data_IF_239089708333
#
_entry.id   IF_239089708333
#
_cell.length_a   1.000
_cell.length_b   1.000
_cell.length_c   1.000
_cell.angle_alpha   90.00
_cell.angle_beta   90.00
_cell.angle_gamma   90.00
#
_symmetry.space_group_name_H-M   'P 1'
#
loop_
_entity.id
_entity.type
_entity.pdbx_description
1 polymer ?
#
# COMPACT_ATOMS: atom_id res chain seq x y z
N UNK A 1 4.83 16.73 -9.16
CA UNK A 1 4.07 16.52 -7.60
C UNK A 1 2.55 15.77 -7.87
N UNK A 2 2.63 15.27 -7.06
CA UNK A 2 1.13 14.02 -6.95
C UNK A 2 -0.27 14.95 -6.07
N UNK A 3 -1.19 14.99 -7.09
CA UNK A 3 -2.07 15.76 -6.42
C UNK A 3 -3.32 14.74 -6.89
N UNK A 4 -3.87 14.37 -5.79
CA UNK A 4 -4.90 13.59 -5.56
C UNK A 4 -5.92 14.76 -4.79
N UNK A 5 -7.71 14.28 -4.53
CA UNK A 5 -8.23 15.01 -3.72
C UNK A 5 -7.94 15.13 -2.01
N UNK A 6 -7.66 13.77 -1.93
CA UNK A 6 -6.95 13.98 -0.87
C UNK A 6 -6.04 14.25 -0.31
N UNK A 7 -4.91 14.91 -0.77
CA UNK A 7 -3.74 15.55 -0.47
C UNK A 7 -4.25 17.17 -0.80
N UNK A 8 -5.10 17.55 -2.19
CA UNK A 8 -5.73 18.79 -2.00
C UNK A 8 -6.39 19.01 -0.94
N UNK A 9 -6.98 18.01 -0.21
CA UNK A 9 -7.54 18.52 1.10
C UNK A 9 -6.74 18.10 2.33
N UNK A 10 -5.78 17.78 2.40
CA UNK A 10 -4.99 18.13 3.62
C UNK A 10 -3.80 19.33 3.25
N UNK A 11 -3.69 19.77 1.97
CA UNK A 11 -3.30 21.33 1.62
C UNK A 11 -3.96 22.07 2.54
N UNK A 12 -5.63 22.14 2.10
CA UNK A 12 -6.38 23.11 2.49
C UNK A 12 -6.48 23.13 4.11
N UNK A 13 -6.44 21.54 4.91
CA UNK A 13 -6.72 21.49 6.15
C UNK A 13 -5.18 21.68 7.23
N UNK A 14 -4.33 21.88 6.56
CA UNK A 14 -3.22 21.53 7.46
C UNK A 14 -2.03 21.51 6.35
N UNK A 15 -1.39 22.99 6.26
CA UNK A 15 -0.36 23.43 5.25
C UNK A 15 0.94 22.73 5.76
N UNK A 16 1.52 22.79 7.16
CA UNK A 16 2.54 21.99 7.91
C UNK A 16 2.49 20.56 7.55
N UNK A 17 1.16 19.42 7.66
CA UNK A 17 1.24 18.45 7.51
C UNK A 17 1.53 18.31 5.99
N UNK A 18 1.03 18.72 5.04
CA UNK A 18 1.39 18.65 3.55
C UNK A 18 2.39 18.83 3.10
N UNK A 19 3.41 19.69 3.63
CA UNK A 19 4.71 20.07 3.64
C UNK A 19 5.69 18.98 3.71
N UNK A 20 5.49 18.34 5.06
CA UNK A 20 6.00 16.77 5.54
C UNK A 20 5.68 16.09 4.69
N UNK A 21 4.59 15.72 4.01
CA UNK A 21 4.05 14.81 3.56
C UNK A 21 4.50 14.80 1.86
N UNK A 22 4.87 15.92 1.79
CA UNK A 22 5.87 16.38 0.12
C UNK A 22 7.16 15.81 0.40
N UNK A 23 7.52 16.11 1.32
CA UNK A 23 9.32 15.89 1.82
C UNK A 23 9.69 14.65 1.89
N UNK A 24 8.87 13.99 2.41
CA UNK A 24 8.51 12.39 2.92
C UNK A 24 8.20 11.94 1.20
N UNK A 25 7.63 12.60 0.28
CA UNK A 25 7.42 11.50 -1.36
C UNK A 25 8.87 11.61 -1.77
N UNK A 26 9.52 12.96 -1.48
CA UNK A 26 11.13 12.62 -2.47
C UNK A 26 11.94 11.61 -1.49
N UNK A 27 11.91 11.95 -0.31
CA UNK A 27 12.35 10.42 0.76
C UNK A 27 12.52 9.11 -0.06
N UNK A 28 11.34 8.45 -0.14
CA UNK A 28 10.39 7.44 -0.50
C UNK A 28 10.70 7.32 -2.46
N UNK A 29 10.71 8.16 -3.12
CA UNK A 29 10.87 8.23 -4.58
C UNK A 29 11.96 7.99 -4.69
N UNK A 30 13.17 8.46 -3.97
CA UNK A 30 14.85 7.80 -3.64
C UNK A 30 15.23 6.83 -3.41
N UNK A 31 13.91 5.88 -2.88
CA UNK A 31 14.56 5.11 -2.00
C UNK A 31 13.52 3.49 -2.97
N UNK A 32 12.38 4.11 -3.40
CA UNK A 32 11.95 3.44 -4.49
C UNK A 32 12.84 3.05 -5.95
N UNK A 33 13.15 4.12 -6.23
CA UNK A 33 14.49 4.21 -7.82
C UNK A 33 15.25 3.09 -7.17
N UNK A 34 16.25 3.23 -6.02
CA UNK A 34 17.48 2.27 -6.05
C UNK A 34 16.80 0.53 -6.14
N UNK A 35 15.42 0.59 -5.53
CA UNK A 35 14.58 -1.25 -5.78
C UNK A 35 14.66 -1.29 -7.37
N UNK A 36 14.13 -0.51 -8.04
CA UNK A 36 14.07 -0.50 -9.67
C UNK A 36 15.39 -1.06 -10.42
N UNK A 37 16.43 -0.76 -10.21
CA UNK A 37 17.77 -0.92 -10.18
C UNK A 37 18.17 -2.67 -9.73
N UNK A 38 17.61 -2.97 -8.31
CA UNK A 38 18.09 -3.84 -8.27
C UNK A 38 17.40 -4.96 -8.82
N UNK A 39 15.86 -4.84 -8.66
CA UNK A 39 15.03 -5.87 -9.01
C UNK A 39 14.13 -5.23 -10.36
N UNK A 40 14.92 -5.22 -11.78
CA UNK A 40 14.56 -4.44 -13.12
C UNK A 40 12.89 -5.51 -13.33
N UNK A 41 12.68 -6.60 -13.20
CA UNK A 41 11.39 -7.82 -13.82
C UNK A 41 10.63 -7.46 -12.60
N UNK A 42 10.25 -6.98 -11.51
CA UNK A 42 9.31 -6.98 -10.48
C UNK A 42 8.46 -5.62 -11.44
N UNK A 43 7.46 -5.87 -10.78
CA UNK A 43 6.23 -5.16 -10.74
C UNK A 43 6.65 -3.85 -10.53
N UNK A 44 5.89 -2.67 -11.33
CA UNK A 44 6.80 -1.15 -11.06
C UNK A 44 5.76 -0.52 -9.57
N UNK A 45 6.50 -1.22 -8.63
CA UNK A 45 5.99 0.00 -7.41
C UNK A 45 6.71 0.53 -6.94
N UNK A 46 6.88 1.64 -7.82
CA UNK A 46 7.75 2.83 -7.82
C UNK A 46 6.43 3.60 -7.33
N UNK A 47 6.83 5.31 -7.39
CA UNK A 47 5.92 6.71 -7.21
C UNK A 47 4.81 6.19 -7.73
N UNK A 48 4.91 5.86 -9.01
CA UNK A 48 3.15 5.96 -9.93
C UNK A 48 2.56 4.62 -8.76
N UNK A 49 2.77 3.68 -8.93
CA UNK A 49 2.16 2.68 -7.89
C UNK A 49 1.70 3.41 -6.66
N UNK A 50 2.22 3.84 -6.02
CA UNK A 50 1.44 4.82 -4.64
C UNK A 50 0.68 6.12 -5.14
N UNK A 51 0.50 6.39 -6.05
CA UNK A 51 -0.45 7.62 -6.96
C UNK A 51 -1.59 6.74 -7.09
N UNK A 52 -1.23 5.51 -7.71
CA UNK A 52 -2.65 4.48 -8.00
C UNK A 52 -3.55 4.30 -6.86
N UNK A 53 -2.50 3.56 -5.55
CA UNK A 53 -3.41 3.76 -4.37
C UNK A 53 -4.31 4.77 -3.47
N UNK A 54 -3.42 5.98 -3.85
CA UNK A 54 -4.22 7.40 -3.08
C UNK A 54 -5.16 7.88 -4.24
N UNK A 55 -5.04 7.22 -5.49
CA UNK A 55 -6.24 7.84 -6.43
C UNK A 55 -7.45 6.62 -5.96
N UNK A 56 -7.20 5.29 -5.73
CA UNK A 56 -8.14 4.13 -5.88
C UNK A 56 -9.04 4.93 -4.05
N UNK A 57 -8.36 4.92 -3.22
CA UNK A 57 -8.33 5.17 -2.02
C UNK A 57 -9.51 6.76 -2.21
N UNK A 58 -9.02 7.40 -2.93
CA UNK A 58 -9.97 8.44 -3.29
C UNK A 58 -11.66 8.36 -3.94
N UNK A 59 -11.19 7.02 -5.08
CA UNK A 59 -12.42 6.31 -5.46
C UNK A 59 -13.29 5.86 -4.80
N UNK A 60 -13.13 5.33 -4.10
CA UNK A 60 -13.56 4.21 -2.73
C UNK A 60 -14.44 5.08 -1.74
N UNK A 61 -14.09 6.57 -1.66
CA UNK A 61 -14.75 7.33 -0.46
C UNK A 61 -15.58 8.40 -1.43
N UNK A 62 -16.88 8.37 -1.00
CA UNK A 62 -17.76 9.27 -1.77
C UNK A 62 -17.45 10.96 -1.49
N UNK A 63 -17.45 11.86 -2.27
CA UNK A 63 -17.05 13.00 -2.09
C UNK A 63 -17.49 14.05 -0.13
N UNK A 64 -18.60 13.17 0.26
CA UNK A 64 -18.60 13.75 2.03
C UNK A 64 -17.80 12.98 2.72
N UNK A 65 -17.62 11.50 2.71
CA UNK A 65 -16.79 11.00 3.50
C UNK A 65 -14.61 11.82 3.26
N UNK A 66 -14.97 12.01 2.25
CA UNK A 66 -13.39 12.69 1.52
C UNK A 66 -13.30 14.24 2.28
N UNK A 67 -14.36 15.12 2.52
CA UNK A 67 -14.55 16.18 3.08
C UNK A 67 -15.15 16.35 4.42
N UNK A 68 -15.24 15.22 4.93
CA UNK A 68 -15.22 14.71 6.43
C UNK A 68 -14.29 14.09 7.38
N UNK A 69 -12.79 14.01 6.09
CA UNK A 69 -11.16 13.28 6.94
C UNK A 69 -11.18 14.75 7.47
N UNK A 70 -10.32 14.94 8.64
CA UNK A 70 -9.53 15.45 9.49
C UNK A 70 -8.07 15.82 8.59
N UNK A 71 -7.32 16.68 8.96
CA UNK A 71 -6.13 16.89 8.16
C UNK A 71 -5.30 15.48 8.45
N UNK A 72 -5.06 15.43 9.90
CA UNK A 72 -4.39 14.23 10.40
C UNK A 72 -5.02 12.51 9.37
N UNK A 73 -6.21 12.47 9.50
CA UNK A 73 -6.49 11.25 9.10
C UNK A 73 -6.13 11.47 7.16
N UNK A 74 -5.98 12.47 6.46
CA UNK A 74 -5.74 12.86 4.91
C UNK A 74 -4.33 12.60 5.18
N UNK A 75 -3.70 12.84 6.30
CA UNK A 75 -1.98 12.89 6.34
C UNK A 75 -1.52 11.28 6.36
N UNK A 76 -2.56 10.80 7.30
CA UNK A 76 -2.36 8.88 7.79
C UNK A 76 -2.50 8.10 6.65
N UNK A 77 -3.47 8.23 6.07
CA UNK A 77 -3.93 7.89 4.83
C UNK A 77 -2.94 7.74 4.08
N UNK A 78 -2.05 9.05 3.56
CA UNK A 78 -1.00 9.23 2.21
C UNK A 78 0.06 8.80 2.67
N UNK A 79 0.20 8.80 4.17
CA UNK A 79 1.91 8.25 4.35
C UNK A 79 1.45 6.77 4.26
N UNK A 80 0.94 5.97 4.67
CA UNK A 80 0.18 4.66 4.78
C UNK A 80 0.95 4.12 3.43
N UNK A 81 0.11 4.84 2.74
CA UNK A 81 -0.49 4.69 1.12
C UNK A 81 1.22 4.60 0.56
N UNK A 82 2.06 5.64 0.39
CA UNK A 82 3.24 5.89 0.61
C UNK A 82 4.45 5.04 1.44
N UNK A 83 4.45 4.65 1.85
CA UNK A 83 5.22 4.19 2.60
C UNK A 83 4.66 2.26 2.39
N UNK A 84 3.60 1.94 1.72
CA UNK A 84 3.08 0.61 1.90
C UNK A 84 4.30 -0.46 1.21
N UNK A 85 5.13 -0.15 0.18
CA UNK A 85 6.02 -0.23 -0.80
C UNK A 85 7.04 -0.41 -0.83
N UNK A 86 7.39 0.56 0.18
CA UNK A 86 9.08 0.36 0.96
C UNK A 86 9.88 -0.62 1.59
N UNK A 87 9.16 -1.43 1.76
CA UNK A 87 9.78 -2.74 2.35
C UNK A 87 10.45 -4.02 0.66
N UNK A 88 9.92 -3.35 -0.44
CA UNK A 88 10.86 -3.47 -1.08
C UNK A 88 12.09 -3.14 -1.30
N UNK A 89 12.57 -2.27 -0.60
CA UNK A 89 13.93 -1.99 -0.94
C UNK A 89 15.30 -2.41 -0.05
N UNK A 90 14.71 -3.42 1.07
CA UNK A 90 14.99 -4.46 1.59
C UNK A 90 16.58 -5.24 1.14
N UNK A 91 17.84 -5.08 1.78
CA UNK A 91 18.58 -5.88 1.64
C UNK A 91 17.87 -7.50 2.03
N UNK A 92 18.48 -8.84 1.56
CA UNK A 92 18.31 -9.84 2.26
C UNK A 92 19.01 -10.26 3.62
N UNK A 93 19.79 -9.26 4.16
CA UNK A 93 20.29 -9.26 5.78
C UNK A 93 18.86 -8.54 6.49
N UNK A 94 18.60 -7.23 6.37
CA UNK A 94 17.39 -6.63 6.91
C UNK A 94 16.17 -7.44 7.02
N UNK A 95 16.06 -7.82 5.45
CA UNK A 95 14.85 -9.06 5.42
C UNK A 95 14.78 -9.80 6.30
N UNK A 96 16.31 -10.64 6.48
CA UNK A 96 15.88 -12.18 7.35
C UNK A 96 15.94 -11.53 9.07
N UNK A 97 16.74 -10.34 9.36
CA UNK A 97 15.91 -9.82 10.43
C UNK A 97 14.37 -9.31 11.04
N UNK A 98 13.72 -9.00 10.05
CA UNK A 98 12.35 -8.60 9.71
C UNK A 98 11.55 -10.11 10.21
N UNK A 99 11.95 -10.98 9.25
CA UNK A 99 11.62 -12.17 9.74
C UNK A 99 11.65 -12.99 10.27
N UNK A 100 12.62 -12.54 11.17
CA UNK A 100 12.74 -13.21 12.65
C UNK A 100 12.25 -12.33 13.72
N UNK A 101 12.17 -11.26 13.39
CA UNK A 101 10.93 -9.59 14.69
C UNK A 101 9.78 -10.56 14.35
N UNK A 102 9.59 -10.50 13.07
CA UNK A 102 8.11 -11.14 13.09
C UNK A 102 7.08 -12.53 12.59
N UNK A 103 8.28 -13.01 13.62
CA UNK A 103 8.16 -14.51 14.10
C UNK A 103 7.95 -15.61 12.54
N UNK A 104 8.25 -15.02 11.41
CA UNK A 104 7.47 -15.66 10.38
C UNK A 104 8.53 -16.96 9.24
N UNK A 105 9.35 -17.52 10.26
CA UNK A 105 10.19 -18.25 9.87
C UNK A 105 9.83 -19.50 9.14
N UNK A 106 8.85 -19.80 9.79
CA UNK A 106 8.18 -21.11 9.34
C UNK A 106 7.25 -20.82 7.83
N UNK A 107 7.28 -20.08 7.88
CA UNK A 107 6.30 -19.60 6.49
C UNK A 107 7.30 -19.13 5.24
N UNK A 108 8.58 -18.85 5.34
CA UNK A 108 9.54 -18.20 4.08
C UNK A 108 10.39 -19.54 4.22
N UNK A 109 10.40 -20.75 4.83
CA UNK A 109 11.64 -21.64 5.02
C UNK A 109 11.46 -22.20 3.21
N UNK A 110 10.32 -22.46 2.84
CA UNK A 110 10.06 -22.71 1.24
C UNK A 110 10.26 -21.83 0.23
N UNK A 111 10.22 -20.46 0.77
CA UNK A 111 10.42 -19.68 -0.31
C UNK A 111 11.38 -18.69 -0.96
N UNK A 112 11.44 -18.39 -1.98
CA UNK A 112 12.43 -17.75 -2.30
C UNK A 112 12.70 -16.20 -1.96
N UNK A 113 13.61 -15.26 -2.35
CA UNK A 113 14.11 -14.27 -1.41
C UNK A 113 12.49 -13.46 -2.34
N UNK A 114 12.60 -13.41 -3.80
CA UNK A 114 11.58 -12.43 -4.35
C UNK A 114 10.07 -12.85 -3.84
N UNK A 115 9.73 -14.34 -3.28
CA UNK A 115 8.49 -14.87 -3.01
C UNK A 115 8.04 -13.93 -1.81
N UNK A 116 8.99 -13.90 -0.95
CA UNK A 116 9.03 -13.43 0.31
C UNK A 116 9.18 -12.11 0.25
N UNK A 117 9.60 -11.42 -0.25
CA UNK A 117 9.31 -10.31 -0.58
C UNK A 117 8.14 -9.87 -1.73
N UNK A 118 7.42 -10.38 -2.60
CA UNK A 118 6.69 -9.99 -2.65
C UNK A 118 4.71 -10.44 -1.48
N UNK A 119 5.25 -11.22 -0.71
CA UNK A 119 4.02 -11.55 0.19
C UNK A 119 3.97 -11.09 1.17
N UNK A 120 5.79 -10.21 2.19
CA UNK A 120 5.25 -9.51 3.35
C UNK A 120 6.19 -8.20 2.95
N UNK A 121 6.52 -7.58 1.87
CA UNK A 121 6.71 -5.76 2.02
C UNK A 121 6.06 -4.98 2.28
N UNK A 122 4.77 -4.69 2.62
CA UNK A 122 4.14 -4.41 3.56
C UNK A 122 4.35 -4.67 4.76
N UNK A 123 4.69 -5.81 5.40
CA UNK A 123 5.03 -6.36 6.94
C UNK A 123 6.66 -5.27 6.93
N UNK A 124 7.26 -5.67 6.11
CA UNK A 124 8.72 -4.92 6.23
C UNK A 124 8.52 -3.73 6.10
N UNK A 125 7.73 -2.83 5.53
CA UNK A 125 7.83 -1.33 5.71
C UNK A 125 7.29 -0.72 6.85
N UNK A 126 6.17 -1.50 7.64
CA UNK A 126 5.96 -1.27 8.73
C UNK A 126 7.19 -1.21 10.05
N UNK A 127 7.93 -2.73 9.83
CA UNK A 127 9.02 -3.00 10.32
C UNK A 127 10.63 -1.54 10.35
N UNK A 128 10.26 -1.15 9.02
CA UNK A 128 11.38 -0.22 8.45
C UNK A 128 10.98 1.35 8.91
N UNK A 129 10.14 1.56 9.16
CA UNK A 129 9.36 2.72 9.63
C UNK A 129 9.77 2.76 11.48
N UNK A 130 9.02 1.52 11.76
CA UNK A 130 9.95 1.20 13.55
C UNK A 130 10.90 1.57 13.64
N UNK A 131 12.43 0.79 12.84
CA UNK A 131 13.25 1.38 13.23
C UNK A 131 14.08 2.31 12.96
N UNK A 132 13.83 3.11 11.97
CA UNK A 132 14.45 4.37 10.97
C UNK A 132 13.18 5.25 10.69
N UNK A 133 11.86 5.79 11.83
CA UNK A 133 11.14 6.46 11.37
C UNK A 133 11.68 7.88 11.77
N UNK A 134 13.00 8.09 12.59
CA UNK A 134 13.45 9.30 12.97
C UNK A 134 13.64 9.73 11.23
N UNK A 135 14.24 9.20 10.28
CA UNK A 135 14.37 9.06 8.59
C UNK A 135 13.19 10.19 8.18
N UNK A 136 11.80 9.97 8.57
CA UNK A 136 10.87 10.65 7.77
C UNK A 136 10.26 11.94 8.22
N UNK A 137 11.14 12.24 10.14
CA UNK A 137 9.99 13.50 11.00
C UNK A 137 8.79 13.57 10.69
N UNK A 138 8.26 12.34 11.41
CA UNK A 138 7.01 12.59 11.47
C UNK A 138 6.47 13.83 12.35
N UNK A 139 4.83 14.11 12.36
CA UNK A 139 4.74 15.10 13.08
C UNK A 139 4.61 15.21 14.46
N UNK A 140 4.17 14.02 14.76
CA UNK A 140 4.43 12.93 16.63
C UNK A 140 4.45 11.85 16.21
N UNK A 141 4.70 11.06 17.39
CA UNK A 141 4.93 9.40 17.47
C UNK A 141 3.41 9.23 17.36
N UNK A 142 2.24 9.69 17.39
CA UNK A 142 0.73 9.50 17.21
C UNK A 142 0.83 8.89 16.09
N UNK A 143 0.78 10.08 14.78
CA UNK A 143 0.95 9.58 13.66
C UNK A 143 1.57 8.63 12.99
N UNK A 144 2.96 8.36 13.79
CA UNK A 144 4.09 7.46 13.23
C UNK A 144 3.26 5.97 13.81
N UNK A 145 2.60 5.99 15.17
CA UNK A 145 1.93 4.85 15.47
C UNK A 145 0.67 4.83 14.40
N UNK A 146 0.08 5.04 14.32
CA UNK A 146 -0.90 5.53 13.27
C UNK A 146 -0.20 4.47 11.97
N UNK A 147 0.30 5.39 11.28
CA UNK A 147 0.66 4.82 9.81
C UNK A 147 1.13 3.30 10.23
N UNK A 148 2.01 2.80 11.08
CA UNK A 148 2.62 1.36 10.97
C UNK A 148 1.42 0.79 11.58
N UNK A 149 0.56 1.11 12.31
CA UNK A 149 -0.71 0.23 12.84
C UNK A 149 -1.61 0.00 11.56
N UNK A 150 -1.85 0.60 10.50
CA UNK A 150 -2.42 0.63 9.43
C UNK A 150 -1.74 -0.03 8.39
N UNK A 151 -0.17 -0.28 8.32
CA UNK A 151 0.63 -0.87 7.06
C UNK A 151 0.94 -2.37 7.91
N UNK A 152 0.86 -2.67 9.16
CA UNK A 152 0.88 -4.03 9.82
C UNK A 152 -0.90 -5.00 9.71
N UNK A 153 -1.87 -3.71 9.96
CA UNK A 153 -3.14 -4.53 9.10
C UNK A 153 -3.45 -5.05 7.60
N UNK A 154 -2.80 -3.76 6.80
CA UNK A 154 -2.72 -4.13 5.24
C UNK A 154 -1.52 -5.60 4.83
N UNK A 155 -0.72 -5.64 5.57
CA UNK A 155 0.64 -6.51 5.65
C UNK A 155 0.35 -7.86 6.32
N UNK A 156 -0.72 -7.81 7.12
CA UNK A 156 -0.91 -9.50 7.73
C UNK A 156 -1.83 -9.77 7.96
N UNK A 157 -2.56 -10.12 8.88
CA UNK A 157 -4.38 -11.09 8.81
C UNK A 157 -5.25 -9.74 9.03
N UNK A 158 -5.79 -9.66 7.47
CA UNK A 158 -6.71 -8.62 7.68
C UNK A 158 -7.96 -9.03 8.28
N UNK A 159 -8.14 -10.08 9.00
CA UNK A 159 -9.57 -10.65 9.84
C UNK A 159 -9.79 -9.80 10.86
N UNK A 160 -8.44 -9.07 11.48
CA UNK A 160 -8.95 -8.26 13.10
C UNK A 160 -8.95 -6.96 12.72
N UNK A 161 -9.48 -6.00 11.91
CA UNK A 161 -9.72 -4.87 11.85
C UNK A 161 -10.52 -3.99 12.96
N UNK A 162 -11.14 -5.14 13.91
CA UNK A 162 -11.67 -4.51 14.98
C UNK A 162 -10.94 -4.34 15.75
N UNK A 163 -9.65 -4.81 16.23
CA UNK A 163 -8.43 -4.28 16.72
C UNK A 163 -7.80 -2.85 16.63
N UNK A 164 -8.41 -2.61 15.38
CA UNK A 164 -7.84 -0.73 15.24
C UNK A 164 -8.79 0.00 16.54
N UNK A 165 -7.96 0.74 16.96
CA UNK A 165 -8.87 1.26 17.72
C UNK A 165 -8.37 2.87 17.60
N UNK A 166 -9.24 3.87 18.11
CA UNK A 166 -9.66 5.08 17.49
C UNK A 166 -8.42 5.77 18.13
N UNK A 167 -7.66 7.01 17.51
CA UNK A 167 -6.10 6.83 18.09
C UNK A 167 -6.28 8.80 18.26
N UNK A 168 -6.44 9.12 19.59
CA UNK A 168 -6.65 10.56 19.98
C UNK A 168 -5.73 11.59 19.68
N UNK A 169 -5.11 12.37 19.12
CA UNK A 169 -4.09 13.31 19.17
C UNK A 169 -3.80 14.44 20.34
N UNK A 170 -2.57 14.45 20.65
CA UNK A 170 -1.94 15.22 21.81
C UNK A 170 -2.82 16.03 21.92
N UNK A 171 -3.48 16.85 21.42
CA UNK A 171 -4.47 18.28 21.45
C UNK A 171 -5.60 17.76 22.37
N UNK A 172 -6.21 16.55 22.05
CA UNK A 172 -7.73 16.19 22.60
C UNK A 172 -8.23 16.55 21.48
N UNK A 173 -8.54 17.02 20.30
CA UNK A 173 -9.36 17.80 19.73
C UNK A 173 -9.56 17.24 17.88
N UNK A 174 -8.48 16.45 17.94
CA UNK A 174 -8.81 15.50 16.56
C UNK A 174 -8.56 14.41 16.91
N UNK A 175 -9.33 13.06 16.59
CA UNK A 175 -8.88 11.79 16.67
C UNK A 175 -8.61 11.09 15.12
N UNK A 176 -7.84 10.18 15.14
CA UNK A 176 -7.71 9.35 13.85
C UNK A 176 -8.50 7.93 13.32
N UNK A 177 -9.66 8.09 13.11
CA UNK A 177 -10.14 6.99 12.42
C UNK A 177 -9.31 5.83 11.61
N UNK A 178 -8.63 4.76 12.85
CA UNK A 178 -7.68 4.00 12.00
C UNK A 178 -8.50 2.76 11.35
N UNK A 179 -9.26 2.24 11.95
CA UNK A 179 -10.33 1.25 11.48
C UNK A 179 -10.97 1.93 10.06
N UNK A 180 -11.48 2.97 9.88
CA UNK A 180 -11.72 3.40 8.72
C UNK A 180 -11.17 3.71 7.87
N UNK A 181 -10.05 4.30 7.62
CA UNK A 181 -8.54 4.92 7.31
C UNK A 181 -7.87 2.69 6.56
N UNK A 182 -7.40 2.59 7.80
CA UNK A 182 -6.86 0.79 7.03
C UNK A 182 -7.66 0.03 6.35
N UNK A 183 -9.37 0.31 6.66
CA UNK A 183 -9.74 -0.42 4.96
C UNK A 183 -10.29 0.41 4.04
N UNK A 184 -10.15 1.25 4.31
CA UNK A 184 -10.06 2.02 2.84
C UNK A 184 -8.89 2.19 1.58
N UNK A 185 -7.73 2.47 2.95
CA UNK A 185 -6.42 1.61 2.59
C UNK A 185 -6.24 -0.11 1.76
N UNK A 186 -6.22 -0.51 2.27
CA UNK A 186 -6.76 -1.95 1.90
C UNK A 186 -7.51 -2.75 0.76
N UNK A 187 -8.41 -1.77 0.39
CA UNK A 187 -8.88 -1.75 -0.71
C UNK A 187 -8.53 -1.13 -1.59
N UNK A 188 -7.92 -0.18 -1.56
CA UNK A 188 -7.40 0.75 -2.49
C UNK A 188 -5.88 0.17 -2.83
N UNK A 189 -5.35 -0.47 -1.70
CA UNK A 189 -3.81 -1.16 -2.33
C UNK A 189 -4.14 -2.36 -2.84
N UNK A 190 -5.09 -2.57 -2.79
CA UNK A 190 -5.69 -4.18 -3.38
C UNK A 190 -5.82 -3.85 -5.04
N UNK A 191 -6.71 -2.44 -5.00
CA UNK A 191 -7.35 -2.02 -6.83
C UNK A 191 -6.04 -1.76 -7.28
N UNK A 192 -4.89 -1.14 -6.74
CA UNK A 192 -3.66 -1.05 -7.25
C UNK A 192 -3.28 -1.79 -7.68
N UNK A 193 -3.05 -3.11 -7.26
CA UNK A 193 -2.37 -3.96 -7.47
C UNK A 193 -2.90 -5.17 -8.33
N UNK A 194 -4.26 -5.18 -8.70
CA UNK A 194 -4.91 -5.50 -9.62
C UNK A 194 -4.77 -4.31 -11.31
N UNK A 195 -4.50 -3.33 -10.94
CA UNK A 195 -4.12 -2.23 -12.10
C UNK A 195 -2.15 -2.61 -12.43
N UNK A 196 -1.83 -2.67 -11.56
CA UNK A 196 -0.27 -2.84 -11.69
C UNK A 196 0.23 -4.22 -12.24
N UNK A 197 0.29 -4.07 -14.18
CA UNK A 197 0.54 -4.82 -15.03
C UNK A 197 1.81 -4.67 -15.09
N UNK A 198 2.57 -5.60 -15.18
CA UNK A 198 3.83 -5.60 -15.44
C UNK A 198 4.10 -6.21 -17.07
N UNK A 199 4.51 -5.16 -17.46
CA UNK A 199 4.62 -4.96 -19.22
C UNK A 199 6.01 -6.06 -19.84
N UNK A 200 6.69 -6.39 -18.73
CA UNK A 200 8.29 -7.26 -18.82
C UNK A 200 8.19 -8.35 -18.74
N UNK A 201 7.17 -8.69 -18.30
CA UNK A 201 6.78 -10.53 -17.68
C UNK A 201 6.93 -10.95 -19.55
N UNK A 202 8.22 -11.65 -19.73
CA UNK A 202 7.80 -12.07 -21.18
C UNK A 202 7.44 -13.22 -21.12
N UNK A 203 6.33 -13.78 -21.78
CA UNK A 203 5.39 -14.96 -21.86
C UNK A 203 5.98 -16.29 -21.88
N UNK A 204 7.37 -16.52 -22.40
CA UNK A 204 8.50 -17.36 -22.76
C UNK A 204 9.05 -17.80 -21.35
N UNK A 205 8.88 -16.78 -20.36
CA UNK A 205 9.46 -17.23 -18.91
C UNK A 205 8.71 -17.49 -17.88
N UNK A 206 7.44 -18.32 -18.68
CA UNK A 206 6.10 -18.62 -17.32
C UNK A 206 7.11 -19.86 -16.75
N UNK A 207 7.58 -21.02 -16.94
CA UNK A 207 8.06 -22.04 -16.87
C UNK A 207 9.27 -21.69 -15.27
N UNK A 208 9.90 -20.26 -15.67
CA UNK A 208 10.29 -19.71 -14.18
C UNK A 208 9.31 -19.72 -12.75
N UNK A 209 8.45 -19.57 -12.84
CA UNK A 209 7.51 -18.96 -12.26
C UNK A 209 6.59 -20.14 -11.44
N UNK A 210 6.24 -19.67 -10.06
CA UNK A 210 5.25 -21.29 -9.30
C UNK A 210 3.85 -20.78 -9.69
N UNK A 211 2.99 -21.23 -9.96
CA UNK A 211 1.37 -21.52 -10.08
C UNK A 211 0.88 -20.36 -9.35
N UNK A 212 1.08 -19.83 -8.51
CA UNK A 212 0.46 -18.52 -7.68
C UNK A 212 1.36 -17.05 -8.60
N UNK A 213 2.20 -17.20 -8.37
CA UNK A 213 2.78 -16.14 -9.82
C UNK A 213 2.18 -15.75 -11.06
N UNK A 214 2.05 -16.95 -11.78
CA UNK A 214 1.41 -16.81 -12.94
C UNK A 214 -0.34 -16.57 -12.50
N UNK A 215 -0.85 -17.45 -11.65
CA UNK A 215 -2.43 -16.55 -11.30
C UNK A 215 -2.38 -15.35 -10.81
N UNK A 216 -1.28 -14.55 -9.96
CA UNK A 216 -0.82 -13.27 -10.08
C UNK A 216 -0.73 -12.52 -10.87
N UNK A 217 0.01 -12.50 -11.73
CA UNK A 217 0.05 -11.91 -13.22
C UNK A 217 -1.43 -11.83 -14.57
N UNK A 218 -1.86 -13.53 -14.25
CA UNK A 218 -3.12 -13.37 -15.03
C UNK A 218 -4.33 -12.53 -14.58
N UNK A 219 -4.57 -12.62 -13.68
CA UNK A 219 -5.66 -11.53 -12.40
C UNK A 219 -5.20 -10.52 -12.99
N UNK A 220 -3.72 -9.34 -13.04
CA UNK A 220 -3.32 -7.76 -13.31
C UNK A 220 -3.42 -7.58 -14.76
N UNK A 221 -3.36 -8.89 -15.59
CA UNK A 221 -3.52 -8.81 -16.83
C UNK A 221 -4.91 -8.87 -17.23
N UNK A 222 -6.11 -9.45 -16.68
CA UNK A 222 -7.42 -9.40 -16.99
C UNK A 222 -8.46 -8.01 -16.91
N UNK A 223 -8.11 -7.74 -16.23
CA UNK A 223 -8.64 -5.92 -15.25
C UNK A 223 -8.11 -5.22 -16.35
N UNK A 224 -9.31 -4.46 -17.40
CA UNK A 224 -8.80 -3.25 -18.25
C UNK A 224 -9.36 -1.90 -17.28
N UNK A 225 -10.39 -1.54 -16.41
CA UNK A 225 -10.39 -0.68 -16.01
C UNK A 225 -11.17 -0.60 -14.53
N UNK A 226 -10.96 0.28 -13.62
CA UNK A 226 -11.40 0.34 -12.24
C UNK A 226 -12.27 1.51 -12.26
N UNK A 227 -13.65 1.64 -11.94
CA UNK A 227 -13.96 2.54 -11.93
C UNK A 227 -15.87 2.68 -10.42
N UNK A 228 -15.96 3.69 -9.77
CA UNK A 228 -17.32 3.98 -9.32
C UNK A 228 -18.23 4.30 -9.93
N UNK A 229 -19.37 3.62 -10.59
CA UNK A 229 -20.52 4.25 -10.94
C UNK A 229 -21.62 4.06 -10.55
N UNK A 230 -22.28 4.78 -10.31
CA UNK A 230 -23.78 4.58 -9.26
C UNK A 230 -23.59 4.62 -7.71
N UNK A 231 -22.39 4.70 -7.20
CA UNK A 231 -22.03 4.03 -5.72
C UNK A 231 -21.80 2.45 -5.94
N UNK A 232 -21.36 2.06 -6.73
CA UNK A 232 -20.81 0.44 -6.66
C UNK A 232 -19.22 0.71 -7.78
N UNK A 233 -18.56 -0.37 -7.49
CA UNK A 233 -17.17 -0.40 -7.75
C UNK A 233 -17.54 -1.35 -8.72
N UNK A 234 -16.70 -0.82 -10.09
CA UNK A 234 -17.40 -1.89 -11.61
C UNK A 234 -15.64 -2.22 -11.70
N UNK A 235 -15.73 -3.32 -11.94
CA UNK A 235 -13.95 -3.99 -12.35
C UNK A 235 -14.24 -4.48 -14.11
N UNK A 236 -14.02 -3.77 -15.08
CA UNK A 236 -14.26 -3.97 -16.48
C UNK A 236 -12.79 -5.48 -16.52
N UNK A 237 -13.25 -6.39 -17.08
CA UNK A 237 -12.31 -7.34 -17.37
C UNK A 237 -12.47 -8.06 -18.50
N UNK A 238 -11.11 -8.45 -19.13
CA UNK A 238 -10.98 -9.13 -20.57
C UNK A 238 -9.90 -10.19 -19.97
N UNK A 239 -10.88 -11.50 -20.84
CA UNK A 239 -10.66 -12.80 -20.46
C UNK A 239 -11.96 -13.82 -20.52
N UNK A 240 -11.55 -15.51 -20.15
CA UNK A 240 -12.24 -16.22 -20.29
C UNK A 240 -12.92 -16.22 -18.88
N UNK A 241 -14.09 -16.87 -18.88
CA UNK A 241 -14.68 -17.01 -17.94
C UNK A 241 -14.14 -17.72 -16.42
N UNK A 242 -12.80 -18.19 -16.58
CA UNK A 242 -12.35 -18.73 -15.40
C UNK A 242 -11.15 -16.91 -15.38
N UNK A 243 -11.21 -16.66 -15.58
CA UNK A 243 -10.23 -15.56 -15.22
C UNK A 243 -11.48 -14.50 -14.29
N UNK A 244 -12.63 -13.95 -14.80
CA UNK A 244 -13.76 -13.42 -14.17
C UNK A 244 -13.73 -14.00 -12.78
N UNK A 245 -13.86 -15.67 -12.54
CA UNK A 245 -13.73 -15.94 -11.55
C UNK A 245 -13.16 -16.14 -10.60
N UNK A 246 -11.64 -15.47 -10.86
CA UNK A 246 -10.51 -15.20 -10.32
C UNK A 246 -10.54 -13.52 -9.36
N UNK A 247 -10.97 -13.24 -10.39
CA UNK A 247 -11.09 -11.32 -9.63
C UNK A 247 -12.61 -11.75 -8.95
N UNK A 248 -13.09 -12.11 -8.75
CA UNK A 248 -14.56 -12.49 -7.73
C UNK A 248 -14.21 -12.81 -6.80
N UNK A 249 -13.10 -13.99 -6.87
CA UNK A 249 -12.87 -14.16 -4.87
C UNK A 249 -11.84 -13.03 -4.67
N UNK A 250 -11.30 -12.13 -4.96
CA UNK A 250 -10.32 -11.21 -4.17
C UNK A 250 -11.00 -9.85 -3.88
N UNK A 251 -11.96 -9.58 -4.73
CA UNK A 251 -13.24 -8.46 -4.59
C UNK A 251 -13.78 -8.92 -2.97
#
# INVERSE_FOLDING_TARGET
>A
MIVNKCSENLLTKSKKLYENYRDNCTVVQRMLEKYKKIYPNISDYSIMHFIDIAEFCDLIMDRQKLEDLNGDECYCLLMAALFAHTGFGLNQEIMNRYINRLGIQKQTQSLTFLQIMSKYHVLFSACLIEEYGDIFEFPSEIHKHAIISMLYFIGGNSDDINQLEEVLLSDNQNSVRLKDLAAILAVGNQLAELKNINPDLDYEDFDKYNSEEIVGFVERNVVRSIAVKYGKLVIEAGGSDSAYALIERKV
#
